data_IF_314176750590
#
_entry.id   IF_314176750590
#
_cell.length_a   1.000
_cell.length_b   1.000
_cell.length_c   1.000
_cell.angle_alpha   90.00
_cell.angle_beta   90.00
_cell.angle_gamma   90.00
#
_symmetry.space_group_name_H-M   'P 1'
#
loop_
_entity.id
_entity.type
_entity.pdbx_description
1 polymer ?
#
# COMPACT_ATOMS: atom_id res chain seq x y z
N UNK A 1 -51.14 16.27 51.98
CA UNK A 1 -50.09 16.31 51.52
C UNK A 1 -49.41 14.81 50.56
N UNK A 2 -49.59 15.34 49.26
CA UNK A 2 -49.12 13.91 48.23
C UNK A 2 -48.03 14.84 47.38
N UNK A 3 -46.81 14.40 48.23
CA UNK A 3 -45.42 14.45 46.90
C UNK A 3 -45.73 13.29 45.82
N UNK A 4 -45.97 13.80 44.40
CA UNK A 4 -45.16 13.31 43.46
C UNK A 4 -43.70 13.55 43.22
N UNK A 5 -43.22 12.06 42.82
CA UNK A 5 -41.30 12.20 42.89
C UNK A 5 -41.27 11.96 41.47
N UNK A 6 -41.51 12.86 40.97
CA UNK A 6 -40.79 12.74 39.08
C UNK A 6 -39.32 11.98 38.66
N UNK A 7 -39.77 11.17 37.91
CA UNK A 7 -38.81 10.00 37.44
C UNK A 7 -37.99 11.25 36.36
N UNK A 8 -36.85 11.65 36.44
CA UNK A 8 -36.58 11.91 34.83
C UNK A 8 -35.77 11.16 34.19
N UNK A 9 -36.26 10.84 33.32
CA UNK A 9 -35.33 9.51 32.82
C UNK A 9 -34.45 10.45 31.70
N UNK A 10 -32.93 10.06 31.83
CA UNK A 10 -31.99 10.41 31.34
C UNK A 10 -32.24 9.68 30.18
N UNK A 11 -32.25 10.20 28.88
CA UNK A 11 -31.82 9.64 27.76
C UNK A 11 -30.66 9.74 27.23
N UNK A 12 -29.61 8.59 27.33
CA UNK A 12 -27.96 8.64 27.02
C UNK A 12 -28.21 8.27 25.31
N UNK A 13 -27.85 9.62 24.62
CA UNK A 13 -27.45 9.01 23.60
C UNK A 13 -26.07 8.73 23.54
N UNK A 14 -25.78 7.28 23.10
CA UNK A 14 -24.97 7.14 22.75
C UNK A 14 -24.30 7.36 21.27
N UNK A 15 -23.85 8.58 20.48
CA UNK A 15 -23.45 8.40 19.82
C UNK A 15 -22.64 7.37 19.14
N UNK A 16 -22.67 6.61 18.28
CA UNK A 16 -21.51 5.72 17.74
C UNK A 16 -21.11 7.13 17.36
N UNK A 17 -19.48 6.96 17.21
CA UNK A 17 -18.60 8.09 16.54
C UNK A 17 -18.55 6.81 15.24
N UNK A 18 -18.74 6.62 14.11
CA UNK A 18 -18.77 5.97 13.15
C UNK A 18 -16.87 6.53 12.81
N UNK A 19 -16.43 5.27 13.03
CA UNK A 19 -14.82 5.13 12.74
C UNK A 19 -14.36 5.57 11.89
N UNK A 20 -13.73 6.60 11.18
CA UNK A 20 -12.82 6.56 9.93
C UNK A 20 -12.57 5.23 9.56
N UNK A 21 -12.52 4.68 8.62
CA UNK A 21 -12.03 3.58 8.45
C UNK A 21 -10.44 4.15 8.15
N UNK A 22 -9.71 3.50 9.14
CA UNK A 22 -8.03 4.00 9.20
C UNK A 22 -7.72 3.37 7.54
N UNK A 23 -6.45 4.04 7.06
CA UNK A 23 -5.83 3.44 5.47
C UNK A 23 -5.27 2.71 6.62
N UNK A 24 -5.22 1.37 5.82
CA UNK A 24 -3.64 0.30 5.52
C UNK A 24 -2.50 0.51 4.95
N UNK A 25 -1.53 0.84 5.75
CA UNK A 25 -0.46 1.23 4.99
C UNK A 25 0.26 0.11 5.36
N UNK A 26 1.29 -0.39 4.36
CA UNK A 26 2.69 -1.13 4.22
C UNK A 26 3.75 -0.94 3.59
N UNK A 27 4.87 -1.58 4.27
CA UNK A 27 5.83 -1.02 3.21
C UNK A 27 7.01 -2.37 3.35
N UNK A 28 7.75 -2.41 2.31
CA UNK A 28 8.30 -3.39 2.03
C UNK A 28 9.67 -2.59 1.54
N UNK A 29 10.91 -3.66 1.79
CA UNK A 29 12.66 -3.00 1.47
C UNK A 29 12.80 -4.64 0.91
N UNK A 30 13.61 -4.22 -0.80
CA UNK A 30 14.81 -5.12 -1.01
C UNK A 30 15.92 -4.50 -0.71
N UNK A 31 16.81 -5.61 -0.88
CA UNK A 31 18.79 -5.08 -0.90
C UNK A 31 19.40 -5.99 -1.35
N UNK A 32 19.99 -5.57 -2.06
CA UNK A 32 21.68 -6.20 -2.20
C UNK A 32 22.97 -5.28 -1.75
N UNK A 33 23.82 -6.33 -1.49
CA UNK A 33 24.95 -5.31 -0.77
C UNK A 33 26.20 -5.36 -2.21
N UNK A 34 25.57 -6.17 -3.37
CA UNK A 34 26.71 -5.93 -4.57
C UNK A 34 25.83 -5.42 -5.98
N UNK A 35 24.25 -5.66 -6.01
CA UNK A 35 24.27 -4.97 -7.33
C UNK A 35 22.59 -4.29 -7.01
N UNK A 36 22.35 -3.03 -6.94
CA UNK A 36 20.89 -1.93 -7.43
C UNK A 36 20.97 -1.74 -5.94
N UNK A 37 21.90 -1.85 -5.31
CA UNK A 37 21.97 -1.29 -3.44
C UNK A 37 20.23 -1.64 -3.13
N UNK A 38 19.52 -0.68 -2.22
CA UNK A 38 18.00 -1.00 -1.94
C UNK A 38 16.88 -0.34 -2.95
N UNK A 39 15.71 -0.73 -2.25
CA UNK A 39 14.56 0.18 -2.80
C UNK A 39 13.42 -0.24 -1.85
N UNK A 40 12.65 0.45 -1.44
CA UNK A 40 11.51 0.67 -0.57
C UNK A 40 10.49 0.85 -1.33
N UNK A 41 9.19 -0.26 -1.55
CA UNK A 41 7.87 0.07 -1.54
C UNK A 41 6.77 0.47 -0.04
N UNK A 42 6.06 0.88 -0.91
CA UNK A 42 4.64 1.49 -0.25
C UNK A 42 3.48 0.78 -0.63
N UNK A 43 2.41 0.56 0.51
CA UNK A 43 1.08 0.63 -0.08
C UNK A 43 0.46 0.91 1.06
N UNK A 44 -0.45 2.03 0.02
CA UNK A 44 -1.84 2.51 1.19
C UNK A 44 -2.91 2.27 0.62
N UNK A 45 -3.75 1.84 1.40
CA UNK A 45 -5.38 1.15 1.44
C UNK A 45 -6.36 2.34 1.61
N UNK A 46 -7.30 2.29 1.43
CA UNK A 46 -8.30 3.16 2.10
C UNK A 46 -9.36 2.81 1.17
N UNK A 47 -11.24 2.92 2.26
CA UNK A 47 -12.07 2.68 1.54
C UNK A 47 -12.21 2.97 0.19
N UNK A 48 -11.97 3.86 -0.81
CA UNK A 48 -12.30 4.23 -2.14
C UNK A 48 -11.08 4.29 -2.87
N UNK A 49 -9.60 4.47 -2.78
CA UNK A 49 -8.70 4.83 -2.98
C UNK A 49 -7.68 3.96 -2.25
N UNK A 50 -6.37 3.87 -3.37
CA UNK A 50 -5.44 3.09 -3.31
C UNK A 50 -4.11 3.94 -3.49
N UNK A 51 -2.57 3.68 -2.98
CA UNK A 51 -1.60 4.63 -3.50
C UNK A 51 -0.31 3.50 -3.67
N UNK A 52 0.50 2.94 -5.08
CA UNK A 52 1.63 2.09 -4.36
C UNK A 52 2.61 3.05 -5.05
N UNK A 53 3.37 3.38 -4.26
CA UNK A 53 5.03 3.82 -4.43
C UNK A 53 6.32 2.86 -4.61
N UNK A 54 7.13 3.28 -5.27
CA UNK A 54 8.32 2.48 -4.94
C UNK A 54 9.11 3.41 -5.14
N UNK A 55 10.34 3.37 -4.68
CA UNK A 55 11.85 4.59 -4.39
C UNK A 55 13.09 3.69 -4.37
N UNK A 56 13.82 3.92 -5.45
CA UNK A 56 14.54 3.18 -5.40
C UNK A 56 16.27 4.24 -4.68
N UNK A 57 16.89 3.62 -3.76
CA UNK A 57 17.75 4.31 -2.97
C UNK A 57 19.28 3.63 -3.40
N UNK A 58 19.29 3.10 -4.01
CA UNK A 58 20.67 2.55 -4.75
C UNK A 58 21.33 3.77 -5.49
N UNK A 59 22.78 2.93 -6.42
CA UNK A 59 23.41 3.74 -7.39
C UNK A 59 22.43 3.48 -8.57
N UNK A 60 22.64 4.79 -9.57
CA UNK A 60 22.28 4.67 -10.51
C UNK A 60 22.98 3.90 -11.67
N UNK A 61 22.60 2.80 -11.36
CA UNK A 61 24.30 1.75 -12.24
C UNK A 61 23.27 0.56 -13.30
N UNK A 62 22.03 1.11 -13.71
CA UNK A 62 21.12 0.33 -14.34
C UNK A 62 20.12 -0.63 -13.72
N UNK A 63 20.46 -0.94 -12.33
CA UNK A 63 19.53 -1.34 -11.77
C UNK A 63 17.92 -0.59 -11.08
N UNK A 64 17.06 -1.48 -11.14
CA UNK A 64 15.58 -0.87 -10.68
C UNK A 64 15.29 -1.49 -9.15
N UNK A 65 13.91 -0.58 -8.97
CA UNK A 65 13.19 -1.23 -8.07
C UNK A 65 11.83 -1.65 -8.80
N UNK A 66 11.44 -2.86 -8.37
CA UNK A 66 10.21 -3.15 -8.87
C UNK A 66 9.38 -3.50 -7.76
N UNK A 67 7.59 -2.92 -7.97
CA UNK A 67 7.03 -3.36 -7.19
C UNK A 67 5.36 -3.61 -7.59
N UNK A 68 4.96 -4.78 -7.18
CA UNK A 68 4.00 -5.21 -7.84
C UNK A 68 3.09 -5.60 -6.55
N UNK A 69 1.32 -4.80 -6.56
CA UNK A 69 0.26 -5.38 -6.26
C UNK A 69 -0.72 -6.60 -6.80
N UNK A 70 -0.93 -7.49 -6.10
CA UNK A 70 -1.69 -8.41 -6.80
C UNK A 70 -3.17 -8.88 -6.09
N UNK A 71 -4.48 -8.88 -6.55
CA UNK A 71 -5.26 -9.53 -5.97
C UNK A 71 -6.15 -9.97 -7.24
N UNK A 72 -6.34 -12.09 -7.41
CA UNK A 72 -6.40 -12.15 -7.59
C UNK A 72 -6.06 -12.41 -9.25
N UNK A 73 -7.16 -11.53 -10.71
CA UNK A 73 -6.33 -11.27 -11.71
C UNK A 73 -6.38 -10.00 -12.00
N UNK A 74 -6.17 -9.44 -11.17
CA UNK A 74 -5.39 -7.72 -10.83
C UNK A 74 -4.03 -7.93 -10.77
N UNK A 75 -3.26 -6.73 -11.23
CA UNK A 75 -1.62 -6.40 -10.69
C UNK A 75 -1.42 -5.44 -11.21
N UNK A 76 -0.85 -4.57 -10.38
CA UNK A 76 -0.33 -3.00 -10.44
C UNK A 76 0.85 -3.39 -10.59
N UNK A 77 1.94 -3.34 -11.08
CA UNK A 77 3.32 -3.08 -11.62
C UNK A 77 3.87 -1.38 -11.22
N UNK A 78 5.10 -1.55 -10.80
CA UNK A 78 5.57 -0.20 -10.68
C UNK A 78 6.80 -0.10 -10.50
N UNK A 79 7.68 0.79 -11.68
CA UNK A 79 9.53 1.22 -11.57
C UNK A 79 9.59 2.01 -10.55
N UNK A 80 10.83 2.17 -10.19
CA UNK A 80 11.99 2.92 -10.00
C UNK A 80 13.20 3.05 -10.74
N UNK A 81 13.67 3.93 -11.39
CA UNK A 81 14.74 3.21 -12.58
C UNK A 81 15.30 4.24 -12.40
N UNK A 82 15.56 5.20 -11.58
CA UNK A 82 16.41 6.59 -11.62
C UNK A 82 17.70 6.88 -10.86
N UNK A 83 18.05 5.57 -9.87
CA UNK A 83 18.83 5.87 -8.48
C UNK A 83 18.59 6.06 -7.92
N UNK A 84 19.50 6.83 -7.02
CA UNK A 84 18.99 7.30 -5.78
C UNK A 84 17.83 8.22 -5.19
N UNK A 85 16.84 8.28 -4.96
CA UNK A 85 15.93 9.36 -4.45
C UNK A 85 14.79 9.37 -5.45
N UNK A 86 15.01 8.35 -6.76
CA UNK A 86 13.98 8.07 -7.67
C UNK A 86 12.11 7.35 -7.04
N UNK A 87 11.37 8.09 -7.67
CA UNK A 87 9.91 6.74 -7.11
C UNK A 87 9.21 7.21 -8.34
N UNK A 88 8.78 5.50 -8.51
CA UNK A 88 7.28 5.89 -9.16
C UNK A 88 6.22 5.06 -8.72
N UNK A 89 4.94 5.19 -9.92
CA UNK A 89 3.86 4.39 -9.04
C UNK A 89 3.15 5.66 -8.38
N UNK A 90 2.42 5.81 -7.81
CA UNK A 90 1.63 7.07 -6.69
C UNK A 90 0.21 6.96 -6.68
N UNK A 91 -0.45 5.84 -7.27
CA UNK A 91 -1.98 5.44 -7.22
C UNK A 91 -2.78 5.36 -8.59
N UNK A 92 -4.15 6.03 -8.06
CA UNK A 92 -4.93 5.66 -8.59
C UNK A 92 -5.29 6.05 -10.22
N UNK A 93 -4.98 5.73 -11.32
CA UNK A 93 -4.79 6.20 -12.62
C UNK A 93 -3.62 6.46 -13.31
N UNK A 94 -2.55 5.54 -12.41
CA UNK A 94 -1.53 5.66 -13.11
C UNK A 94 -1.32 4.35 -14.32
N UNK A 95 -0.77 4.73 -15.22
CA UNK A 95 -0.82 4.10 -16.28
C UNK A 95 0.19 2.41 -16.65
N UNK A 96 1.52 2.69 -15.46
CA UNK A 96 1.82 1.61 -15.48
C UNK A 96 1.77 0.30 -15.42
N UNK A 97 0.24 0.07 -14.49
CA UNK A 97 -0.28 -0.93 -13.56
C UNK A 97 -1.86 -0.44 -13.87
N UNK A 98 -2.75 -1.70 -13.18
CA UNK A 98 -3.83 -1.52 -13.18
C UNK A 98 -4.67 -2.13 -12.27
N UNK A 99 -4.86 -1.64 -11.31
CA UNK A 99 -5.57 -1.75 -10.18
C UNK A 99 -7.34 -1.10 -9.75
N UNK A 100 -7.82 -1.94 -10.21
CA UNK A 100 -9.55 -1.20 -9.91
C UNK A 100 -9.25 -0.50 -8.34
N UNK A 101 -10.62 0.44 -8.28
CA UNK A 101 -10.93 0.86 -6.80
C UNK A 101 -10.32 -0.59 -5.41
N UNK A 102 -9.63 0.20 -4.54
CA UNK A 102 -9.37 -1.20 -3.73
C UNK A 102 -10.63 -2.02 -3.23
N UNK A 103 -10.73 -3.42 -3.20
CA UNK A 103 -11.66 -4.13 -2.89
C UNK A 103 -11.35 -4.91 -1.73
N UNK A 104 -12.17 -5.21 -1.12
CA UNK A 104 -11.74 -6.67 0.06
C UNK A 104 -11.59 -7.55 -0.12
N UNK A 105 -10.70 -8.32 0.46
CA UNK A 105 -9.69 -9.13 0.01
C UNK A 105 -8.24 -9.07 0.37
N UNK A 106 -7.82 -10.71 -0.12
CA UNK A 106 -5.99 -10.63 0.21
C UNK A 106 -5.18 -10.07 -0.90
N UNK A 107 -4.22 -9.35 -0.17
CA UNK A 107 -3.53 -8.86 -1.33
C UNK A 107 -1.96 -9.06 -1.51
N UNK A 108 -1.13 -9.30 -2.46
CA UNK A 108 -0.08 -10.33 -2.02
C UNK A 108 1.23 -8.56 -2.43
N UNK A 109 2.01 -8.43 -1.90
CA UNK A 109 2.45 -6.97 -1.68
C UNK A 109 4.29 -7.66 -2.23
N UNK A 110 4.57 -7.33 -3.06
CA UNK A 110 6.16 -7.42 -3.33
C UNK A 110 6.83 -6.17 -3.95
N UNK A 111 8.26 -6.51 -3.23
CA UNK A 111 9.16 -5.43 -3.89
C UNK A 111 10.98 -6.43 -4.44
N UNK A 112 11.30 -5.73 -5.19
CA UNK A 112 12.06 -6.75 -6.02
C UNK A 112 12.75 -5.83 -6.52
N UNK A 113 14.46 -5.96 -6.85
CA UNK A 113 15.79 -5.50 -7.36
C UNK A 113 15.39 -6.23 -9.08
N UNK A 114 15.84 -5.16 -10.14
CA UNK A 114 15.73 -6.11 -11.10
C UNK A 114 16.71 -5.16 -12.17
N UNK A 115 17.69 -5.99 -13.64
CA UNK A 115 18.57 -5.47 -13.90
C UNK A 115 17.92 -5.13 -15.23
N UNK A 116 17.66 -3.54 -15.55
CA UNK A 116 17.12 -3.13 -16.68
C UNK A 116 16.12 -3.66 -16.82
N UNK A 117 14.99 -2.95 -17.99
CA UNK A 117 13.63 -2.92 -17.76
C UNK A 117 13.33 -4.52 -18.15
N UNK A 118 13.99 -5.38 -18.94
CA UNK A 118 13.79 -6.65 -18.88
C UNK A 118 14.29 -7.79 -18.37
N UNK A 119 15.30 -7.33 -17.71
CA UNK A 119 15.95 -8.25 -16.42
C UNK A 119 15.09 -9.03 -15.33
N UNK A 120 15.67 -9.88 -15.13
CA UNK A 120 14.68 -10.98 -13.76
C UNK A 120 14.59 -10.41 -12.84
N UNK A 121 13.71 -10.50 -11.88
CA UNK A 121 13.47 -10.19 -10.34
C UNK A 121 14.45 -10.76 -9.59
N UNK A 122 15.32 -10.30 -8.96
CA UNK A 122 16.03 -10.91 -7.42
C UNK A 122 15.73 -10.15 -6.10
N UNK A 123 16.23 -10.52 -5.64
CA UNK A 123 16.07 -10.21 -3.99
C UNK A 123 14.74 -9.80 -3.91
N UNK A 124 13.61 -10.72 -3.83
CA UNK A 124 12.51 -10.34 -3.75
C UNK A 124 12.31 -10.54 -2.25
N UNK A 125 11.20 -9.38 -1.69
CA UNK A 125 10.35 -9.49 -0.50
C UNK A 125 9.10 -9.18 -0.59
N UNK A 126 8.33 -10.32 -0.04
CA UNK A 126 6.68 -10.03 0.08
C UNK A 126 5.85 -10.85 0.98
N UNK A 127 5.04 -10.03 1.07
CA UNK A 127 4.24 -10.24 2.37
C UNK A 127 2.33 -10.33 1.84
N UNK A 128 1.98 -11.20 2.72
CA UNK A 128 0.50 -11.04 2.55
C UNK A 128 -0.39 -10.17 3.10
N UNK A 129 -1.31 -9.35 2.49
CA UNK A 129 -2.10 -8.50 3.80
C UNK A 129 -4.39 -8.49 3.18
N UNK A 130 -4.30 -8.53 4.38
CA UNK A 130 -6.33 -8.77 3.82
C UNK A 130 -6.68 -7.13 4.07
N UNK A 131 -7.47 -6.42 3.23
CA UNK A 131 -7.65 -4.97 3.20
C UNK A 131 -9.27 -5.51 3.24
N UNK A 132 -10.01 -5.11 4.33
CA UNK A 132 -11.45 -4.86 5.15
C UNK A 132 -11.95 -3.56 4.40
N UNK A 133 -11.76 -2.36 3.41
CA UNK A 133 -12.79 -1.96 2.93
C UNK A 133 -12.89 -0.65 4.12
#
# INVERSE_FOLDING_TARGET
>A
MTAFAGIAAALTFTIAAAGTAAADNFSLRTYSSTKGGYGTAFVTMSGDTYRVRVCDSGPADGYRVVVRLTKSAFQYTAHAAGGSGTCGGFGDGDTNGWLPSPQVGTYTFEVCLRNGAGGMDFNCNKMNFYFQG
#
